data_IF_716854098596
#
_entry.id   IF_716854098596
#
_cell.length_a   1.000
_cell.length_b   1.000
_cell.length_c   1.000
_cell.angle_alpha   90.00
_cell.angle_beta   90.00
_cell.angle_gamma   90.00
#
_symmetry.space_group_name_H-M   'P 1'
#
loop_
_entity.id
_entity.type
_entity.pdbx_description
1 polymer ?
#
# COMPACT_ATOMS: atom_id res chain seq x y z
N UNK A 1 -2.95 7.92 -7.27
CA UNK A 1 -4.20 6.23 -6.82
C UNK A 1 -3.07 5.34 -7.64
N UNK A 2 -2.18 5.61 -8.76
CA UNK A 2 -1.84 4.26 -9.64
C UNK A 2 -0.57 3.79 -8.56
N UNK A 3 0.37 5.08 -8.17
CA UNK A 3 1.55 4.73 -7.17
C UNK A 3 0.99 3.53 -6.17
N UNK A 4 0.35 4.11 -5.58
CA UNK A 4 -0.26 3.13 -3.97
C UNK A 4 -0.90 2.07 -3.94
N UNK A 5 -1.66 1.88 -5.19
CA UNK A 5 -2.36 0.85 -5.99
C UNK A 5 -0.52 -0.55 -5.91
N UNK A 6 -0.09 -0.05 -6.47
CA UNK A 6 1.41 -0.70 -6.93
C UNK A 6 1.95 -0.78 -5.71
N UNK A 7 2.10 -0.04 -4.58
CA UNK A 7 3.11 -0.04 -3.56
C UNK A 7 2.30 -1.08 -2.37
N UNK A 8 1.14 -1.34 -2.72
CA UNK A 8 -0.23 -2.20 -2.05
C UNK A 8 0.27 -3.49 -2.39
N UNK A 9 0.23 -4.48 -3.62
CA UNK A 9 0.05 -4.66 -4.52
C UNK A 9 2.06 -5.15 -4.12
N UNK A 10 2.75 -4.83 -3.93
CA UNK A 10 4.48 -5.15 -3.71
C UNK A 10 4.38 -5.48 -2.41
N UNK A 11 3.81 -4.78 -1.34
CA UNK A 11 3.79 -5.25 0.19
C UNK A 11 3.88 -6.83 -0.16
N UNK A 12 2.17 -7.03 -0.37
CA UNK A 12 1.28 -8.74 -0.59
C UNK A 12 2.36 -9.69 -0.87
N UNK A 13 3.30 -9.11 -2.30
CA UNK A 13 4.35 -9.82 -2.71
C UNK A 13 5.19 -10.15 -2.12
N UNK A 14 5.83 -9.05 -1.23
CA UNK A 14 6.98 -9.66 -0.54
C UNK A 14 6.47 -10.28 0.63
N UNK A 15 5.46 -10.23 0.96
CA UNK A 15 5.25 -10.93 2.06
C UNK A 15 5.08 -12.09 2.05
N UNK A 16 4.53 -12.81 0.78
CA UNK A 16 4.95 -14.34 0.14
C UNK A 16 5.85 -14.57 0.27
N UNK A 17 7.19 -13.65 -0.65
CA UNK A 17 8.24 -14.61 -1.15
C UNK A 17 9.00 -14.53 0.02
N UNK A 18 8.98 -13.48 1.39
CA UNK A 18 9.19 -13.22 2.61
C UNK A 18 9.05 -15.16 3.42
N UNK A 19 7.85 -15.52 3.35
CA UNK A 19 7.44 -16.78 3.96
C UNK A 19 7.28 -17.49 3.19
N UNK A 20 7.93 -17.89 2.03
CA UNK A 20 8.52 -18.40 0.79
C UNK A 20 10.13 -19.12 1.69
N UNK A 21 10.79 -17.78 1.77
CA UNK A 21 12.55 -17.91 2.15
C UNK A 21 12.68 -18.23 3.70
N UNK A 22 11.71 -17.79 4.69
CA UNK A 22 11.87 -18.04 5.95
C UNK A 22 10.84 -19.23 6.68
N UNK A 23 10.02 -19.96 6.16
CA UNK A 23 9.10 -21.40 6.53
C UNK A 23 9.44 -22.52 5.31
N UNK A 24 10.52 -23.13 6.06
CA UNK A 24 10.76 -24.61 5.31
C UNK A 24 10.08 -25.74 5.34
N UNK A 25 8.82 -25.51 5.67
CA UNK A 25 7.60 -26.44 6.22
C UNK A 25 6.18 -26.09 4.42
N UNK A 26 6.60 -24.98 3.86
CA UNK A 26 6.03 -24.16 2.87
C UNK A 26 6.63 -25.03 1.98
N UNK A 27 5.36 -26.01 1.17
CA UNK A 27 5.81 -26.54 -0.21
C UNK A 27 5.13 -25.27 -1.07
N UNK A 28 6.72 -24.62 -2.11
CA UNK A 28 5.84 -23.53 -3.23
C UNK A 28 5.21 -24.27 -4.51
N UNK A 29 3.97 -24.91 -4.06
CA UNK A 29 2.97 -25.19 -5.35
C UNK A 29 2.42 -23.85 -5.98
N UNK A 30 2.60 -23.70 -7.39
CA UNK A 30 1.84 -22.55 -7.59
C UNK A 30 0.72 -21.87 -7.29
N UNK A 31 -0.77 -22.92 -7.25
CA UNK A 31 -2.05 -23.25 -6.33
C UNK A 31 -1.87 -22.52 -4.97
N UNK A 32 -0.98 -23.14 -4.54
CA UNK A 32 -0.57 -22.45 -3.17
C UNK A 32 -0.08 -20.94 -2.88
N UNK A 33 0.13 -20.99 -3.83
CA UNK A 33 1.26 -19.27 -3.95
C UNK A 33 -0.11 -18.32 -4.35
N UNK A 34 -1.13 -18.54 -5.47
CA UNK A 34 -1.76 -18.12 -5.86
C UNK A 34 -2.73 -17.46 -5.02
N UNK A 35 -3.88 -19.16 -4.32
CA UNK A 35 -4.39 -19.13 -3.38
C UNK A 35 -4.05 -18.46 -1.86
N UNK A 36 -3.08 -18.42 -1.45
CA UNK A 36 -2.48 -17.33 -0.35
C UNK A 36 -2.10 -15.62 -1.23
N UNK A 37 -2.11 -15.50 -2.21
CA UNK A 37 -2.39 -14.09 -2.52
C UNK A 37 -3.86 -13.94 -2.74
N UNK A 38 -4.59 -14.73 -3.43
CA UNK A 38 -5.88 -13.94 -3.47
C UNK A 38 -6.26 -13.92 -1.96
N UNK A 39 -6.54 -15.03 -1.52
CA UNK A 39 -6.92 -14.30 0.23
C UNK A 39 -6.67 -13.04 0.51
N UNK A 40 -5.34 -13.13 1.02
CA UNK A 40 -4.41 -11.85 1.47
C UNK A 40 -5.01 -10.63 0.72
N UNK A 41 -4.51 -10.67 -0.81
CA UNK A 41 -5.22 -9.52 -1.44
C UNK A 41 -6.75 -9.50 -1.29
N UNK A 42 -7.16 -9.99 -1.91
CA UNK A 42 -8.59 -10.37 -2.43
C UNK A 42 -9.41 -9.61 -0.57
N UNK A 43 -9.20 -10.33 0.31
CA UNK A 43 -9.51 -10.16 2.08
C UNK A 43 -8.70 -8.62 2.31
N UNK A 44 -7.40 -8.38 1.78
CA UNK A 44 -7.56 -7.32 2.36
C UNK A 44 -8.29 -5.85 1.63
N UNK A 45 -8.74 -6.11 0.36
CA UNK A 45 -9.77 -5.27 -0.65
C UNK A 45 -10.84 -5.19 0.12
N UNK A 46 -11.40 -6.14 -0.24
CA UNK A 46 -13.16 -6.23 0.96
C UNK A 46 -12.97 -5.90 1.95
N UNK A 47 -12.24 -6.16 3.45
CA UNK A 47 -11.89 -5.35 4.48
C UNK A 47 -11.66 -3.71 4.67
N UNK A 48 -11.14 -2.84 2.96
CA UNK A 48 -10.95 -1.46 2.82
C UNK A 48 -12.10 -1.46 2.18
N UNK A 49 -12.64 -1.82 1.58
CA UNK A 49 -13.92 -1.18 0.86
C UNK A 49 -15.18 -1.27 2.34
N UNK A 50 -15.17 -1.89 3.54
CA UNK A 50 -15.89 -2.30 3.98
C UNK A 50 -15.96 -1.26 4.93
N UNK A 51 -14.76 -0.96 5.43
CA UNK A 51 -14.44 0.39 6.49
C UNK A 51 -14.05 1.55 5.71
N UNK A 52 -13.81 1.96 4.30
CA UNK A 52 -13.89 2.80 3.93
C UNK A 52 -15.23 3.43 3.29
N UNK A 53 -16.51 2.80 3.25
CA UNK A 53 -17.55 2.82 3.38
C UNK A 53 -18.66 2.69 4.41
N UNK A 54 -18.16 2.74 5.73
CA UNK A 54 -18.10 2.73 6.60
C UNK A 54 -17.82 3.91 7.35
N UNK A 55 -16.90 4.72 7.46
CA UNK A 55 -16.67 5.97 7.61
C UNK A 55 -16.89 6.83 6.58
N UNK A 56 -16.95 6.95 5.09
CA UNK A 56 -17.49 7.70 4.38
C UNK A 56 -19.00 7.93 5.08
N UNK A 57 -19.98 6.62 5.44
CA UNK A 57 -21.26 7.10 5.79
C UNK A 57 -21.40 7.62 6.71
N UNK A 58 -20.24 7.59 8.00
CA UNK A 58 -20.40 8.53 9.11
C UNK A 58 -19.98 9.75 9.19
N UNK A 59 -19.10 10.00 8.16
CA UNK A 59 -18.67 11.47 8.16
C UNK A 59 -19.53 12.39 7.50
N UNK A 60 -20.13 11.68 6.24
CA UNK A 60 -21.68 12.45 6.26
C UNK A 60 -22.83 12.99 7.09
N UNK A 61 -22.88 12.36 8.36
CA UNK A 61 -23.85 12.37 9.38
C UNK A 61 -23.07 13.74 10.14
N UNK A 62 -21.75 13.85 10.34
CA UNK A 62 -21.27 14.64 11.76
C UNK A 62 -21.05 15.95 10.70
N UNK A 63 -20.33 16.04 9.45
CA UNK A 63 -19.98 17.03 9.26
C UNK A 63 -19.12 18.01 10.22
N UNK A 64 -18.42 16.99 10.90
CA UNK A 64 -17.02 18.38 11.80
C UNK A 64 -15.90 17.35 11.24
N UNK A 65 -14.93 18.37 11.05
CA UNK A 65 -13.86 18.41 10.50
C UNK A 65 -12.79 17.01 11.56
N UNK A 66 -13.42 17.77 13.06
CA UNK A 66 -12.35 16.57 14.17
C UNK A 66 -13.07 15.32 14.36
N UNK A 67 -14.40 15.05 13.93
CA UNK A 67 -14.74 13.60 13.73
C UNK A 67 -14.44 13.40 12.25
N UNK A 68 -14.46 13.95 11.52
CA UNK A 68 -13.48 13.40 9.97
C UNK A 68 -12.23 12.63 10.22
N UNK A 69 -11.06 13.75 10.88
CA UNK A 69 -10.04 13.57 11.34
C UNK A 69 -9.46 12.04 12.55
N UNK A 70 -10.68 11.79 13.26
CA UNK A 70 -10.68 11.17 14.18
C UNK A 70 -11.41 9.47 13.34
N UNK A 71 -12.29 10.06 12.82
CA UNK A 71 -12.99 8.29 12.07
C UNK A 71 -11.77 7.97 10.94
N UNK A 72 -11.09 8.82 10.20
CA UNK A 72 -9.99 8.07 9.59
C UNK A 72 -8.47 7.57 10.52
N UNK A 73 -8.22 8.20 11.28
CA UNK A 73 -7.35 7.82 12.39
C UNK A 73 -7.70 6.53 13.20
N UNK A 74 -9.27 6.10 14.20
CA UNK A 74 -9.78 5.21 13.91
C UNK A 74 -9.82 3.99 13.16
N UNK A 75 -10.08 4.70 11.55
CA UNK A 75 -10.08 3.55 10.29
C UNK A 75 -8.45 2.94 10.31
N UNK A 76 -7.88 3.66 10.00
CA UNK A 76 -5.91 3.45 9.97
C UNK A 76 -5.84 2.35 11.26
N UNK A 77 -5.80 2.75 12.03
CA UNK A 77 -5.46 1.87 13.66
C UNK A 77 -6.33 0.90 13.79
N UNK A 78 -7.49 1.28 13.77
CA UNK A 78 -8.59 -0.02 14.10
C UNK A 78 -7.99 -1.24 12.82
N UNK A 79 -8.64 -0.50 11.53
CA UNK A 79 -8.67 -1.37 10.35
C UNK A 79 -7.25 -2.12 10.50
N UNK A 80 -6.10 -1.16 10.80
CA UNK A 80 -4.85 -2.27 10.29
C UNK A 80 -5.14 -3.67 11.48
N UNK A 81 -5.32 -3.34 12.59
CA UNK A 81 -5.84 -4.16 13.58
C UNK A 81 -6.16 -5.22 13.11
N UNK A 82 -7.43 -5.09 12.49
CA UNK A 82 -8.44 -5.79 12.07
C UNK A 82 -8.21 -6.94 11.16
N UNK A 83 -7.77 -6.21 10.05
CA UNK A 83 -7.00 -6.79 9.23
C UNK A 83 -5.96 -8.03 9.42
N UNK A 84 -5.04 -7.18 10.14
CA UNK A 84 -3.93 -8.00 10.81
C UNK A 84 -4.38 -9.63 11.70
N UNK A 85 -5.46 -9.37 12.53
CA UNK A 85 -6.19 -10.28 13.04
C UNK A 85 -6.65 -11.29 11.95
N UNK A 86 -7.63 -10.87 10.65
CA UNK A 86 -8.01 -11.87 10.13
C UNK A 86 -7.08 -12.59 9.01
N UNK A 87 -5.78 -12.35 9.13
CA UNK A 87 -4.98 -12.80 8.36
C UNK A 87 -4.91 -12.06 6.90
N UNK A 88 -5.19 -10.79 6.15
CA UNK A 88 -5.61 -10.15 5.31
C UNK A 88 -4.54 -9.05 5.31
N UNK A 89 -4.15 -8.37 3.55
CA UNK A 89 -3.32 -7.84 4.01
C UNK A 89 -3.57 -6.12 4.48
N UNK A 90 -3.01 -5.83 5.33
CA UNK A 90 -3.00 -4.89 6.26
C UNK A 90 -3.66 -3.40 5.72
N UNK A 91 -1.75 -3.61 4.80
CA UNK A 91 -1.49 -2.32 4.38
C UNK A 91 -2.34 -2.16 2.64
N UNK A 92 -3.09 -3.02 2.16
CA UNK A 92 -3.54 -3.30 0.67
C UNK A 92 -5.13 -2.64 1.41
N UNK A 93 -5.48 -3.39 2.50
CA UNK A 93 -6.72 -2.59 3.16
C UNK A 93 -6.89 -1.25 3.46
N UNK A 94 -5.83 -0.42 3.90
CA UNK A 94 -5.69 0.76 4.37
C UNK A 94 -5.88 1.65 3.03
N UNK A 95 -4.72 1.18 1.95
CA UNK A 95 -4.89 1.97 0.49
C UNK A 95 -6.10 1.89 0.17
N UNK A 96 -7.29 0.72 0.31
CA UNK A 96 -8.45 0.61 -0.46
C UNK A 96 -9.23 1.76 0.69
N UNK A 97 -8.78 1.31 1.69
CA UNK A 97 -10.22 2.38 2.79
C UNK A 97 -9.68 3.97 2.39
N UNK A 98 -9.10 4.12 2.23
CA UNK A 98 -8.24 6.01 2.30
C UNK A 98 -8.84 6.14 0.58
N UNK A 99 -8.34 5.13 -0.34
CA UNK A 99 -8.89 5.50 -1.72
C UNK A 99 -10.77 5.93 -2.00
N UNK A 100 -11.02 4.65 -1.12
CA UNK A 100 -13.04 5.02 -0.85
C UNK A 100 -13.05 5.81 -0.56
N UNK A 101 -12.94 6.48 0.79
CA UNK A 101 -12.68 7.84 1.68
C UNK A 101 -12.55 8.92 0.73
N UNK A 102 -11.28 8.81 0.23
CA UNK A 102 -10.54 9.84 -0.61
C UNK A 102 -11.71 10.70 -1.87
N UNK A 103 -12.75 9.46 -2.50
CA UNK A 103 -13.53 9.57 -3.81
C UNK A 103 -14.71 9.69 -3.49
N UNK A 104 -15.53 9.18 -2.18
CA UNK A 104 -16.60 8.75 -2.31
C UNK A 104 -16.81 10.09 -0.77
N UNK A 105 -16.04 10.06 0.40
CA UNK A 105 -16.36 10.83 1.11
C UNK A 105 -16.76 12.17 0.67
N UNK A 106 -15.50 12.46 0.36
CA UNK A 106 -14.44 13.92 -0.95
C UNK A 106 -16.01 14.50 -1.56
N UNK A 107 -17.05 13.62 -1.96
CA UNK A 107 -18.69 14.24 -2.19
C UNK A 107 -19.98 14.61 -1.32
N UNK A 108 -19.39 14.21 -0.05
CA UNK A 108 -20.34 14.18 0.90
C UNK A 108 -20.26 14.98 1.57
N UNK A 109 -18.28 15.62 1.84
CA UNK A 109 -18.32 16.97 2.93
C UNK A 109 -18.27 18.13 2.49
N UNK A 110 -18.79 19.00 3.30
CA UNK A 110 -18.03 20.36 3.11
C UNK A 110 -16.66 20.67 2.14
N UNK A 111 -16.29 21.37 1.51
CA UNK A 111 -14.72 21.80 1.08
C UNK A 111 -14.20 22.40 2.11
N UNK A 112 -14.70 22.91 2.84
CA UNK A 112 -13.70 23.29 4.48
C UNK A 112 -13.29 21.74 5.18
N UNK A 113 -14.21 21.07 5.55
CA UNK A 113 -14.09 19.80 5.87
C UNK A 113 -12.68 19.02 5.27
N UNK A 114 -12.98 19.13 3.60
CA UNK A 114 -11.71 18.38 3.21
C UNK A 114 -10.22 19.01 2.94
N UNK A 115 -10.53 20.05 2.76
CA UNK A 115 -9.05 20.62 3.10
C UNK A 115 -8.30 20.31 4.36
N UNK A 116 -9.40 20.46 5.45
CA UNK A 116 -8.82 20.32 6.32
C UNK A 116 -8.22 19.00 6.85
N UNK A 117 -8.85 17.76 6.47
CA UNK A 117 -8.27 16.23 6.47
C UNK A 117 -7.12 16.01 5.24
N UNK A 118 -7.25 16.89 4.29
CA UNK A 118 -6.00 16.67 3.33
C UNK A 118 -4.83 17.15 3.90
N UNK A 119 -4.65 18.50 4.54
CA UNK A 119 -3.98 19.24 5.16
C UNK A 119 -3.41 18.09 6.31
N UNK A 120 -4.12 17.95 7.61
CA UNK A 120 -3.98 16.83 8.26
C UNK A 120 -3.46 16.02 7.91
N UNK A 121 -3.76 14.72 6.79
CA UNK A 121 -3.09 13.63 6.48
C UNK A 121 -1.59 14.22 5.49
N UNK A 122 -1.54 15.48 5.27
CA UNK A 122 0.01 15.48 4.30
C UNK A 122 0.90 15.95 5.57
N UNK A 123 0.72 16.77 6.42
CA UNK A 123 1.48 16.76 7.62
C UNK A 123 1.30 14.97 8.12
N UNK A 124 1.13 14.68 8.27
CA UNK A 124 1.30 13.15 9.14
C UNK A 124 1.99 12.40 7.49
N UNK A 125 1.92 12.79 6.62
CA UNK A 125 2.67 12.07 5.43
C UNK A 125 4.35 12.50 5.37
N UNK A 126 4.64 13.48 6.12
CA UNK A 126 5.80 14.39 6.26
C UNK A 126 6.48 13.36 6.93
N UNK A 127 5.57 13.44 8.32
CA UNK A 127 6.22 12.79 9.70
C UNK A 127 6.42 12.02 9.04
N UNK A 128 5.59 10.80 9.04
CA UNK A 128 5.98 9.61 8.69
C UNK A 128 7.03 9.42 7.71
N UNK A 129 7.26 9.93 7.17
CA UNK A 129 8.55 9.38 5.68
C UNK A 129 9.51 9.86 6.40
N UNK A 130 9.70 11.24 7.39
CA UNK A 130 11.04 11.19 8.48
C UNK A 130 11.28 10.13 8.94
N UNK A 131 10.15 9.49 9.61
CA UNK A 131 10.42 8.47 10.80
C UNK A 131 11.04 7.54 9.71
N UNK A 132 10.08 7.22 8.90
CA UNK A 132 10.69 6.36 7.89
C UNK A 132 12.46 5.98 7.31
N UNK A 133 13.00 7.28 7.00
CA UNK A 133 14.34 8.00 6.85
C UNK A 133 14.99 7.37 7.84
N UNK A 134 14.75 7.40 8.77
CA UNK A 134 15.21 7.69 10.02
C UNK A 134 15.75 5.75 10.46
N UNK A 135 14.37 5.37 10.72
CA UNK A 135 14.78 3.77 10.61
C UNK A 135 15.82 2.78 9.64
N UNK A 136 15.95 3.67 8.47
CA UNK A 136 16.23 3.08 7.38
C UNK A 136 17.85 3.07 7.81
N UNK A 137 17.99 4.57 8.18
CA UNK A 137 19.40 5.18 8.08
C UNK A 137 19.90 4.22 9.54
N UNK A 138 19.20 3.86 10.79
CA UNK A 138 19.45 3.25 11.42
C UNK A 138 19.79 1.40 11.46
N UNK A 139 18.88 1.29 10.26
CA UNK A 139 18.76 -0.19 10.31
C UNK A 139 20.64 -0.69 9.27
N UNK A 140 20.86 0.33 8.56
CA UNK A 140 22.24 0.52 7.53
C UNK A 140 23.04 0.58 8.80
N UNK A 141 22.97 1.04 9.96
CA UNK A 141 23.51 1.08 11.15
C UNK A 141 24.34 -0.51 12.23
N UNK A 142 22.89 -1.41 11.99
CA UNK A 142 23.06 -2.36 12.49
C UNK A 142 23.47 -3.79 11.63
N UNK A 143 23.76 -3.04 9.96
CA UNK A 143 24.81 -4.46 9.30
C UNK A 143 26.07 -4.18 9.73
N UNK A 144 26.37 -5.45 10.11
CA UNK A 144 27.53 -6.04 10.62
C UNK A 144 28.61 -6.30 9.68
N UNK A 145 27.68 -6.63 8.47
CA UNK A 145 28.93 -7.78 7.25
C UNK A 145 28.29 -6.66 5.84
N UNK A 146 28.69 -5.71 5.49
CA UNK A 146 28.89 -5.62 4.21
C UNK A 146 29.55 -5.78 3.15
N UNK A 147 30.38 -6.82 3.13
CA UNK A 147 31.73 -6.77 2.49
C UNK A 147 31.33 -7.86 1.26
N UNK A 148 30.27 -8.83 1.98
CA UNK A 148 29.72 -9.66 0.98
C UNK A 148 28.48 -9.07 0.03
N UNK A 149 27.79 -8.28 0.79
CA UNK A 149 26.55 -7.94 0.19
C UNK A 149 26.50 -7.04 -0.83
N UNK A 150 27.37 -6.05 -1.30
CA UNK A 150 27.58 -5.03 -2.36
C UNK A 150 27.07 -5.28 -3.64
N UNK A 151 28.25 -6.67 -3.66
CA UNK A 151 27.54 -7.47 -5.12
C UNK A 151 26.39 -7.71 -5.24
N UNK A 152 25.80 -8.18 -4.27
CA UNK A 152 23.66 -8.99 -4.69
C UNK A 152 23.21 -7.49 -4.22
N UNK A 153 23.83 -6.42 -3.92
CA UNK A 153 23.63 -5.08 -3.73
C UNK A 153 23.22 -4.00 -5.26
N UNK A 154 24.61 -4.90 -5.86
CA UNK A 154 24.56 -3.93 -7.48
C UNK A 154 23.50 -4.62 -8.36
N UNK A 155 24.35 -5.62 -8.15
CA UNK A 155 22.69 -6.84 -9.23
C UNK A 155 21.05 -6.39 -8.70
N UNK A 156 20.96 -6.48 -7.30
CA UNK A 156 19.25 -6.05 -7.35
C UNK A 156 19.20 -4.60 -7.95
N UNK A 157 20.11 -3.70 -7.41
CA UNK A 157 19.48 -2.49 -8.51
C UNK A 157 19.44 -2.48 -9.95
N UNK A 158 20.61 -3.20 -10.28
CA UNK A 158 19.93 -3.43 -11.86
C UNK A 158 18.98 -4.22 -12.15
N UNK A 159 18.92 -5.23 -11.80
CA UNK A 159 17.61 -5.68 -11.62
C UNK A 159 16.18 -4.93 -11.51
N UNK A 160 16.16 -4.20 -10.56
CA UNK A 160 15.21 -3.23 -10.58
C UNK A 160 15.15 -2.06 -11.14
N UNK A 161 16.35 -1.76 -12.26
CA UNK A 161 16.04 -0.37 -12.75
C UNK A 161 15.78 -1.15 -14.52
N UNK A 162 16.27 -2.16 -14.60
CA UNK A 162 15.72 -2.88 -16.31
C UNK A 162 14.20 -3.54 -15.75
N UNK A 163 13.97 -3.72 -14.69
CA UNK A 163 12.29 -4.49 -14.65
C UNK A 163 11.46 -3.58 -14.44
N UNK A 164 11.99 -2.53 -14.08
CA UNK A 164 11.02 -0.81 -14.45
C UNK A 164 10.83 -0.01 -15.57
N UNK A 165 12.58 -0.20 -15.98
CA UNK A 165 12.18 0.34 -17.70
C UNK A 165 11.71 -0.69 -18.34
N UNK A 166 11.94 -1.80 -18.58
CA UNK A 166 10.79 -2.49 -19.30
C UNK A 166 9.01 -2.43 -18.79
N UNK A 167 8.90 -2.55 -17.54
CA UNK A 167 7.86 -2.08 -17.62
C UNK A 167 6.84 -0.79 -17.67
N UNK A 168 7.60 0.20 -18.14
CA UNK A 168 7.26 1.12 -19.03
C UNK A 168 7.45 0.69 -20.41
N UNK A 169 8.57 0.42 -20.89
CA UNK A 169 8.93 0.07 -22.43
C UNK A 169 7.67 -0.52 -22.78
N UNK A 170 7.38 -1.85 -22.18
CA UNK A 170 6.52 -2.69 -23.17
C UNK A 170 5.17 -2.06 -22.86
N UNK A 171 4.37 -1.39 -21.96
CA UNK A 171 3.25 -0.77 -22.41
C UNK A 171 3.18 0.36 -23.19
N UNK A 172 4.01 1.07 -23.02
CA UNK A 172 4.32 2.50 -24.34
C UNK A 172 4.37 2.10 -25.64
N UNK A 173 4.88 1.26 -25.67
CA UNK A 173 5.08 0.44 -27.29
C UNK A 173 4.16 0.18 -27.64
N UNK A 174 3.47 -0.67 -27.16
CA UNK A 174 2.28 -0.84 -27.31
C UNK A 174 1.12 0.03 -27.36
N UNK A 175 0.89 0.88 -26.79
CA UNK A 175 -0.22 2.11 -26.80
C UNK A 175 0.48 2.74 -28.19
N UNK A 176 1.50 3.35 -28.28
CA UNK A 176 1.84 3.87 -29.76
C UNK A 176 1.77 3.73 -30.51
N UNK A 177 1.96 2.13 -30.93
CA UNK A 177 1.62 1.24 -31.83
C UNK A 177 -0.05 1.12 -32.51
N UNK A 178 -0.80 1.13 -31.70
CA UNK A 178 -2.02 1.32 -31.75
C UNK A 178 -2.30 3.22 -32.18
N UNK A 179 -1.65 4.09 -31.77
CA UNK A 179 -2.48 5.09 -31.97
C UNK A 179 -1.46 5.36 -33.35
N UNK A 180 -0.52 5.18 -33.96
CA UNK A 180 -0.02 5.49 -35.27
C UNK A 180 -0.94 4.18 -36.42
N UNK A 181 -1.67 4.06 -36.08
CA UNK A 181 -2.64 3.05 -37.13
C UNK A 181 -3.65 3.54 -37.45
N UNK A 182 -4.34 4.99 -36.93
CA UNK A 182 -5.31 5.69 -37.16
C UNK A 182 -4.84 6.97 -37.72
#
# INVERSE_FOLDING_TARGET
>A
GESLFNDGVAVVMFAVVLKLATDTSFVPSFNTITKLFLLEAGGGIFLGVLLGWLASEMMKKADDYHVSVLLTLAVVMGGFLIAKASHVSSPLAMVIAGLFIGNVGKKANSEENKDYLERFWAIVDEIMNAILFLFIGFEMLLIKNLDGQFLLGGIAIIVCLLARGLSIYIPAKTILRKVTTY
#
